data_IF_402994979326
#
_entry.id   IF_402994979326
#
_cell.length_a   1.000
_cell.length_b   1.000
_cell.length_c   1.000
_cell.angle_alpha   90.00
_cell.angle_beta   90.00
_cell.angle_gamma   90.00
#
_symmetry.space_group_name_H-M   'P 1'
#
loop_
_entity.id
_entity.type
_entity.pdbx_description
1 polymer ?
#
# COMPACT_ATOMS: atom_id res chain seq x y z
N UNK A 1 -5.85 16.24 10.07
CA UNK A 1 -4.56 14.95 9.05
C UNK A 1 -6.16 15.14 8.00
N UNK A 2 -6.67 15.57 7.05
CA UNK A 2 -7.45 15.38 6.11
C UNK A 2 -6.93 14.71 5.02
N UNK A 3 -7.31 12.97 4.18
CA UNK A 3 -7.19 12.62 3.60
C UNK A 3 -6.34 13.21 2.16
N UNK A 4 -6.78 14.20 2.09
CA UNK A 4 -6.08 15.15 0.60
C UNK A 4 -4.93 15.76 1.03
N UNK A 5 -4.49 15.49 1.84
CA UNK A 5 -3.26 15.99 2.44
C UNK A 5 -1.99 14.71 2.35
N UNK A 6 -2.26 13.26 2.19
CA UNK A 6 -1.53 11.80 2.05
C UNK A 6 -0.93 12.15 0.33
N UNK A 7 0.01 12.29 0.40
CA UNK A 7 0.79 12.75 -1.11
C UNK A 7 1.17 11.56 -1.87
N UNK A 8 2.12 10.02 -0.94
CA UNK A 8 1.98 8.90 -1.38
C UNK A 8 1.97 8.13 -0.80
N UNK A 9 1.97 6.79 -0.92
CA UNK A 9 1.21 5.83 -0.02
C UNK A 9 1.96 4.28 -1.13
N UNK A 10 3.14 3.97 0.27
CA UNK A 10 3.85 2.12 -0.16
C UNK A 10 2.77 1.85 0.46
N UNK A 11 2.24 0.26 -0.43
CA UNK A 11 2.13 -1.02 -0.16
C UNK A 11 2.70 -2.27 -0.05
N UNK A 12 3.15 -2.84 0.68
CA UNK A 12 4.29 -3.34 1.37
C UNK A 12 2.96 -4.92 1.01
N UNK A 13 3.03 -6.07 0.70
CA UNK A 13 2.13 -7.11 0.56
C UNK A 13 2.72 -8.84 -0.13
N UNK A 14 3.07 -9.47 0.68
CA UNK A 14 3.30 -10.98 0.92
C UNK A 14 3.07 -11.49 -0.52
N UNK A 15 3.58 -11.80 -1.24
CA UNK A 15 3.42 -12.93 -2.18
C UNK A 15 3.04 -14.17 -2.11
N UNK A 16 4.37 -14.74 -1.48
CA UNK A 16 5.06 -16.13 -1.13
C UNK A 16 5.52 -16.13 0.47
N UNK A 17 6.58 -17.05 0.75
CA UNK A 17 7.37 -17.09 1.60
C UNK A 17 9.00 -16.45 1.55
N UNK A 18 9.06 -16.00 0.00
CA UNK A 18 10.49 -15.34 -0.21
C UNK A 18 10.38 -14.06 -0.95
N UNK A 19 9.04 -13.59 -0.99
CA UNK A 19 8.76 -12.56 -2.11
C UNK A 19 7.52 -11.84 -1.73
N UNK A 20 7.27 -10.56 -1.71
CA UNK A 20 6.64 -9.28 -1.20
C UNK A 20 6.10 -8.52 -2.78
N UNK A 21 5.26 -8.22 -3.06
CA UNK A 21 5.33 -6.72 -3.59
C UNK A 21 4.90 -5.68 -3.33
N UNK A 22 5.68 -4.58 -3.62
CA UNK A 22 5.94 -3.14 -3.29
C UNK A 22 4.91 -2.49 -4.03
N UNK A 23 3.58 -1.78 -3.86
CA UNK A 23 2.52 -0.87 -4.84
C UNK A 23 3.43 0.43 -4.36
N UNK A 24 3.70 1.32 -4.66
CA UNK A 24 4.25 2.95 -4.75
C UNK A 24 2.96 3.49 -5.67
N UNK A 25 2.77 4.66 -4.68
CA UNK A 25 0.99 5.22 -5.12
C UNK A 25 0.91 6.39 -5.23
N UNK A 26 2.02 7.36 -6.58
CA UNK A 26 1.65 8.81 -6.07
C UNK A 26 0.71 9.64 -6.13
N UNK A 27 -0.19 10.03 -5.80
CA UNK A 27 -1.57 10.69 -5.23
C UNK A 27 -1.33 11.74 -5.86
N UNK A 28 0.05 12.63 -6.02
CA UNK A 28 -0.05 14.44 -6.34
C UNK A 28 -0.06 14.37 -7.82
N UNK A 29 1.21 13.45 -7.98
CA UNK A 29 1.60 13.17 -9.73
C UNK A 29 0.67 12.05 -10.63
N UNK A 30 -0.12 11.36 -9.94
CA UNK A 30 -1.34 10.33 -10.17
C UNK A 30 -0.74 9.10 -10.62
N UNK A 31 0.26 8.58 -10.10
CA UNK A 31 1.17 7.28 -10.71
C UNK A 31 1.28 5.96 -10.12
N UNK A 32 1.35 5.13 -10.27
CA UNK A 32 1.60 4.00 -9.50
C UNK A 32 2.92 3.22 -10.04
N UNK A 33 3.31 2.78 -8.96
CA UNK A 33 4.34 1.35 -9.71
C UNK A 33 4.06 0.34 -8.94
N UNK A 34 3.92 -0.93 -9.74
CA UNK A 34 4.52 -2.13 -8.91
C UNK A 34 5.56 -2.76 -9.01
N UNK A 35 6.21 -3.33 -8.08
CA UNK A 35 7.35 -4.40 -8.08
C UNK A 35 7.39 -5.38 -7.34
N UNK A 36 7.62 -6.28 -8.24
CA UNK A 36 8.33 -7.93 -7.03
C UNK A 36 9.15 -7.81 -6.65
N UNK A 37 9.51 -8.15 -5.45
CA UNK A 37 10.94 -7.74 -4.82
C UNK A 37 10.64 -9.60 -3.53
N UNK A 38 12.68 -9.71 -3.16
CA UNK A 38 12.56 -10.04 -2.53
C UNK A 38 12.31 -9.45 -0.83
N UNK A 39 12.66 -10.31 0.30
CA UNK A 39 12.63 -9.55 1.51
C UNK A 39 13.94 -8.78 1.69
N UNK A 40 14.93 -8.57 0.94
CA UNK A 40 16.02 -7.81 0.90
C UNK A 40 15.78 -6.63 0.00
N UNK A 41 14.61 -6.49 -0.50
CA UNK A 41 14.25 -5.15 -1.66
C UNK A 41 14.96 -5.60 -3.04
N UNK A 42 15.25 -6.69 -3.42
CA UNK A 42 16.02 -6.95 -4.81
C UNK A 42 14.51 -7.32 -5.86
N UNK A 43 14.96 -6.67 -7.02
CA UNK A 43 13.60 -6.81 -7.45
C UNK A 43 14.23 -8.45 -8.38
N UNK A 44 12.71 -8.93 -8.63
CA UNK A 44 12.35 -10.36 -9.03
C UNK A 44 11.86 -10.68 -10.19
N UNK A 45 11.14 -10.00 -10.90
CA UNK A 45 10.56 -9.40 -12.16
C UNK A 45 10.10 -8.39 -12.90
N UNK A 46 9.38 -8.32 -13.66
CA UNK A 46 8.97 -6.94 -14.85
C UNK A 46 8.03 -5.85 -13.31
N UNK A 47 8.56 -4.72 -14.04
CA UNK A 47 7.99 -3.57 -13.24
C UNK A 47 6.74 -3.57 -14.02
N UNK A 48 5.44 -2.51 -13.06
CA UNK A 48 4.17 -2.02 -14.25
C UNK A 48 3.76 -1.06 -13.31
N UNK A 49 3.98 -0.09 -14.45
CA UNK A 49 3.41 1.66 -13.59
C UNK A 49 2.72 2.10 -15.11
N UNK A 50 2.14 3.45 -14.42
CA UNK A 50 0.93 3.70 -15.00
C UNK A 50 0.19 5.09 -14.34
N UNK A 51 -0.81 5.64 -15.40
CA UNK A 51 -1.27 6.91 -14.98
C UNK A 51 -2.71 6.65 -14.05
N UNK A 52 -2.82 7.26 -13.16
CA UNK A 52 -4.08 7.15 -12.86
C UNK A 52 -5.52 8.51 -12.80
N UNK A 53 -6.17 8.04 -13.25
CA UNK A 53 -7.47 8.97 -13.32
C UNK A 53 -7.74 9.88 -12.03
N UNK A 54 -7.67 11.01 -12.15
CA UNK A 54 -8.31 11.82 -11.27
C UNK A 54 -9.42 11.55 -10.48
N UNK A 55 -10.55 11.21 -10.79
CA UNK A 55 -11.60 10.43 -10.20
C UNK A 55 -11.59 9.08 -9.67
N UNK A 56 -10.19 8.51 -10.11
CA UNK A 56 -10.69 7.45 -9.37
C UNK A 56 -9.40 7.76 -7.80
N UNK A 57 -8.91 8.41 -8.05
CA UNK A 57 -7.97 9.18 -6.79
C UNK A 57 -8.84 9.46 -5.81
N UNK A 58 -10.05 10.66 -6.39
CA UNK A 58 -10.99 10.75 -5.56
C UNK A 58 -11.57 9.89 -4.73
N UNK A 59 -12.22 8.55 -5.56
CA UNK A 59 -12.61 7.57 -5.03
C UNK A 59 -12.03 7.15 -4.08
N UNK A 60 -10.61 6.69 -4.07
CA UNK A 60 -9.59 5.89 -3.22
C UNK A 60 -9.77 6.96 -2.12
N UNK A 61 -9.41 7.95 -1.92
CA UNK A 61 -9.21 8.96 -0.89
C UNK A 61 -11.09 8.91 0.13
N UNK A 62 -11.95 8.75 -0.76
CA UNK A 62 -13.00 8.56 -0.22
C UNK A 62 -13.10 7.08 0.38
N UNK A 63 -12.66 6.16 0.04
CA UNK A 63 -12.28 4.82 0.52
C UNK A 63 -11.17 4.64 1.83
N UNK A 64 -10.51 5.39 1.78
CA UNK A 64 -9.83 5.39 2.67
C UNK A 64 -10.42 5.89 4.03
N UNK A 65 -11.37 7.00 3.85
CA UNK A 65 -11.85 7.75 4.80
C UNK A 65 -13.07 7.16 5.37
N UNK A 66 -14.15 6.34 4.28
CA UNK A 66 -14.66 5.55 5.21
C UNK A 66 -14.20 4.02 5.89
N UNK A 67 -12.57 3.65 5.52
CA UNK A 67 -11.84 2.56 6.28
C UNK A 67 -11.31 3.34 7.36
N UNK A 68 -11.33 4.57 7.98
CA UNK A 68 -10.83 5.51 8.82
C UNK A 68 -9.48 5.35 9.15
N UNK A 69 -8.72 5.18 7.91
CA UNK A 69 -7.56 4.59 7.45
C UNK A 69 -6.52 5.88 8.30
N UNK A 70 -6.57 6.66 8.55
CA UNK A 70 -5.74 7.98 9.53
C UNK A 70 -5.51 7.58 10.70
N UNK A 71 -6.61 6.44 11.43
CA UNK A 71 -7.02 6.76 12.68
C UNK A 71 -6.52 4.81 13.37
N UNK A 72 -5.23 4.73 12.29
CA UNK A 72 -4.82 2.91 12.55
C UNK A 72 -3.77 3.08 13.19
N UNK A 73 -3.25 1.99 13.90
CA UNK A 73 -2.23 2.24 14.67
C UNK A 73 -0.96 2.68 13.96
N UNK A 74 -0.11 3.57 14.59
CA UNK A 74 1.02 3.60 13.59
C UNK A 74 2.52 3.56 14.46
N UNK A 75 3.59 2.61 14.13
CA UNK A 75 4.64 2.46 14.17
C UNK A 75 5.83 2.79 13.70
N UNK A 76 7.22 2.67 14.90
CA UNK A 76 8.36 3.43 14.05
C UNK A 76 8.31 2.33 12.53
N UNK A 77 8.98 2.89 11.86
CA UNK A 77 9.60 1.90 10.52
C UNK A 77 10.70 0.84 10.84
N UNK A 78 9.93 -0.40 10.21
CA UNK A 78 10.71 -1.37 10.68
C UNK A 78 12.00 -1.40 9.80
N UNK A 79 13.67 -2.19 10.40
CA UNK A 79 14.68 -2.57 10.01
C UNK A 79 14.51 -3.53 8.79
N UNK A 80 15.54 -3.51 7.53
CA UNK A 80 15.52 -5.38 6.70
C UNK A 80 16.27 -5.87 7.20
N UNK A 81 16.05 -7.11 7.17
CA UNK A 81 14.77 -7.89 6.52
C UNK A 81 13.50 -7.68 6.88
N UNK A 82 12.43 -7.68 5.73
CA UNK A 82 11.23 -7.29 6.19
C UNK A 82 10.58 -8.62 6.76
N UNK A 83 10.57 -8.52 8.06
CA UNK A 83 9.48 -9.77 9.15
C UNK A 83 7.84 -9.31 8.56
N UNK A 84 7.63 -9.65 7.15
CA UNK A 84 6.09 -9.23 7.17
C UNK A 84 4.69 -10.18 7.39
N UNK A 85 4.37 -10.00 8.30
CA UNK A 85 3.41 -11.03 8.91
C UNK A 85 2.36 -11.07 7.78
N UNK A 86 1.45 -9.97 7.37
CA UNK A 86 0.53 -9.70 6.42
C UNK A 86 0.70 -8.91 5.22
N UNK A 87 0.86 -7.47 5.51
CA UNK A 87 0.95 -6.32 4.87
C UNK A 87 1.09 -5.27 5.96
N UNK A 88 2.00 -4.35 5.21
CA UNK A 88 2.19 -2.69 5.47
C UNK A 88 1.60 -2.05 4.82
N UNK A 89 2.12 -0.69 5.45
CA UNK A 89 1.16 0.21 4.44
C UNK A 89 2.46 1.57 4.72
N UNK A 90 3.34 2.52 4.01
CA UNK A 90 3.84 3.11 4.53
C UNK A 90 3.29 4.72 3.61
N UNK A 91 3.16 5.99 4.10
CA UNK A 91 2.52 6.89 3.84
C UNK A 91 2.85 8.14 3.97
N UNK A 92 2.95 9.10 3.12
CA UNK A 92 3.47 10.22 3.28
C UNK A 92 2.52 11.60 3.88
N UNK A 93 2.27 11.82 4.73
CA UNK A 93 1.53 13.29 5.19
C UNK A 93 1.85 14.50 5.88
N UNK A 94 1.35 15.31 4.96
CA UNK A 94 2.41 16.76 4.94
C UNK A 94 3.97 16.59 5.83
N UNK A 95 4.43 16.10 4.78
CA UNK A 95 6.19 15.53 4.73
C UNK A 95 6.32 15.11 6.19
N UNK A 96 5.66 14.15 6.51
CA UNK A 96 5.98 13.35 7.83
C UNK A 96 5.30 12.02 7.08
N UNK A 97 6.55 11.10 7.14
CA UNK A 97 6.79 9.66 6.89
C UNK A 97 5.60 8.62 8.24
N UNK A 98 4.70 7.78 7.64
CA UNK A 98 3.78 7.08 8.48
C UNK A 98 3.82 5.65 8.00
N UNK A 99 3.70 4.59 9.11
CA UNK A 99 3.63 4.00 8.75
C UNK A 99 2.81 2.67 9.63
N UNK A 100 2.32 1.55 9.33
CA UNK A 100 0.90 0.96 9.91
C UNK A 100 0.79 -0.43 9.42
N UNK A 101 1.11 -1.54 10.23
CA UNK A 101 0.58 -2.73 9.49
C UNK A 101 -0.92 -2.97 9.56
N UNK A 102 -1.49 -1.75 9.68
CA UNK A 102 -3.21 -2.29 9.58
C UNK A 102 -3.89 -2.13 11.22
N UNK A 103 -5.15 -2.19 11.02
CA UNK A 103 -6.03 -2.18 12.53
C UNK A 103 -6.37 -3.48 12.57
N UNK A 104 -6.87 -4.05 11.80
CA UNK A 104 -7.35 -5.71 11.56
C UNK A 104 -7.31 -6.16 10.13
N UNK A 105 -6.91 -7.84 9.99
CA UNK A 105 -7.00 -8.77 8.66
C UNK A 105 -7.68 -7.86 7.84
N UNK A 106 -9.10 -7.97 7.86
CA UNK A 106 -10.38 -7.58 7.64
C UNK A 106 -9.93 -6.23 6.80
N UNK A 107 -9.71 -5.12 7.28
CA UNK A 107 -9.26 -3.73 6.99
C UNK A 107 -8.79 -3.69 5.87
N UNK A 108 -7.20 -4.27 5.90
CA UNK A 108 -5.67 -4.54 5.09
C UNK A 108 -6.93 -5.04 3.81
N UNK A 109 -6.91 -6.51 4.39
CA UNK A 109 -7.76 -7.01 3.01
C UNK A 109 -8.63 -5.96 1.85
N UNK A 110 -9.55 -4.94 2.71
CA UNK A 110 -10.19 -3.94 1.83
C UNK A 110 -9.24 -3.18 1.60
N UNK A 111 -8.54 -2.32 2.08
CA UNK A 111 -7.10 -1.42 1.61
C UNK A 111 -6.88 -2.33 0.24
N UNK A 112 -6.03 -3.64 0.41
CA UNK A 112 -5.37 -3.99 -0.50
C UNK A 112 -6.42 -4.34 -1.73
N UNK A 113 -7.80 -4.00 -1.84
CA UNK A 113 -8.31 -4.43 -2.79
C UNK A 113 -9.00 -2.99 -3.27
N UNK A 114 -8.93 -2.09 -2.48
CA UNK A 114 -9.36 -0.64 -3.35
C UNK A 114 -8.27 -0.20 -3.66
N UNK A 115 -6.58 -0.92 -3.32
CA UNK A 115 -5.27 -0.20 -4.36
C UNK A 115 -5.54 -1.18 -5.32
N UNK A 116 -5.97 -2.20 -5.94
CA UNK A 116 -6.21 -3.14 -6.46
C UNK A 116 -7.07 -2.54 -7.88
N UNK A 117 -8.19 -1.93 -6.91
CA UNK A 117 -9.17 -1.18 -8.06
C UNK A 117 -8.53 0.27 -8.38
N UNK A 118 -7.94 0.50 -7.89
CA UNK A 118 -7.17 2.06 -8.10
C UNK A 118 -6.12 2.00 -9.22
N UNK A 119 -5.02 0.85 -9.41
CA UNK A 119 -4.17 0.87 -10.03
C UNK A 119 -4.64 -0.20 -11.46
N UNK A 120 -6.17 -1.00 -11.19
CA UNK A 120 -6.43 -1.65 -12.22
C UNK A 120 -6.05 -2.88 -12.49
N UNK A 121 -5.11 -3.69 -11.61
CA UNK A 121 -4.56 -4.87 -11.65
C UNK A 121 -4.23 -5.76 -10.68
N UNK A 122 -4.88 -6.39 -10.06
CA UNK A 122 -4.19 -7.93 -8.91
C UNK A 122 -2.95 -8.28 -8.60
N UNK A 123 -2.69 -7.73 -7.66
CA UNK A 123 -1.08 -8.40 -7.08
C UNK A 123 -1.37 -9.08 -5.60
N UNK A 124 -0.22 -9.61 -5.30
CA UNK A 124 -0.28 -10.03 -3.53
C UNK A 124 -0.99 -11.24 -3.63
N UNK A 125 -1.19 -12.03 -2.30
CA UNK A 125 -2.32 -12.65 -1.92
C UNK A 125 -3.29 -12.67 -0.46
N UNK A 126 -4.05 -13.04 -0.51
CA UNK A 126 -5.18 -12.62 0.39
C UNK A 126 -4.91 -13.75 1.66
N UNK A 127 -4.40 -14.80 1.32
CA UNK A 127 -4.10 -15.92 2.42
C UNK A 127 -3.78 -15.34 3.64
N UNK A 128 -2.77 -14.41 3.52
CA UNK A 128 -2.16 -13.42 5.14
C UNK A 128 -3.18 -12.69 5.89
N UNK A 129 -4.36 -12.83 5.37
CA UNK A 129 -5.39 -11.75 6.18
C UNK A 129 -6.47 -12.72 6.33
N UNK A 130 -6.35 -13.82 6.76
CA UNK A 130 -6.74 -15.07 7.24
C UNK A 130 -6.30 -15.17 8.96
#
# INVERSE_FOLDING_TARGET
MDYEDIEYLLFTVKQSKKSIYDVGIDLKEREFRIETTDLYGHIQGTQADGKIRRSSVKKFLSSLNDLDFLSWPQLEQGILPLDLKNATVMYNIEGSMQYTTGNNKKDLAKLHKTIEQLVGTTFGTYEYYE
#
